data_IF_984820312564
#
_entry.id   IF_984820312564
#
_cell.length_a   1.000
_cell.length_b   1.000
_cell.length_c   1.000
_cell.angle_alpha   90.00
_cell.angle_beta   90.00
_cell.angle_gamma   90.00
#
_symmetry.space_group_name_H-M   'P 1'
#
loop_
_entity.id
_entity.type
_entity.pdbx_description
1 polymer ?
#
# COMPACT_ATOMS: atom_id res chain seq x y z
N UNK A 1 7.32 -36.90 -8.36
CA UNK A 1 7.59 -35.86 -7.65
C UNK A 1 7.63 -34.67 -8.51
N UNK A 2 7.19 -33.47 -8.02
CA UNK A 2 7.08 -32.19 -9.10
C UNK A 2 7.35 -30.81 -8.46
N UNK A 3 8.79 -30.07 -8.79
CA UNK A 3 9.13 -29.43 -8.37
C UNK A 3 8.12 -27.85 -8.21
N UNK A 4 8.03 -27.61 -7.23
CA UNK A 4 6.74 -26.29 -7.08
C UNK A 4 6.96 -25.20 -7.75
N UNK A 5 8.61 -24.80 -8.33
CA UNK A 5 9.19 -23.78 -8.70
C UNK A 5 8.74 -23.53 -10.33
N UNK A 6 9.79 -24.91 -10.86
CA UNK A 6 9.38 -24.87 -12.58
C UNK A 6 8.72 -26.03 -12.79
N UNK A 7 7.78 -26.87 -12.49
CA UNK A 7 6.44 -27.55 -12.78
C UNK A 7 7.60 -29.02 -13.32
N UNK A 8 9.05 -29.09 -12.83
CA UNK A 8 9.59 -30.22 -13.92
C UNK A 8 9.13 -31.36 -12.87
N UNK A 9 9.21 -32.35 -13.39
CA UNK A 9 8.70 -33.72 -12.66
C UNK A 9 9.98 -34.81 -12.36
N UNK A 10 9.97 -35.31 -11.19
CA UNK A 10 11.62 -36.13 -11.03
C UNK A 10 10.91 -37.45 -9.99
N UNK A 11 11.52 -38.86 -10.90
CA UNK A 11 11.13 -39.62 -10.57
C UNK A 11 11.31 -39.99 -9.33
N UNK A 12 12.61 -39.56 -8.30
CA UNK A 12 12.80 -40.18 -7.11
C UNK A 12 13.05 -38.71 -6.12
N UNK A 13 13.19 -38.52 -4.77
CA UNK A 13 12.57 -37.51 -4.30
C UNK A 13 14.25 -36.86 -3.57
N UNK A 14 15.25 -37.61 -4.18
CA UNK A 14 16.77 -36.78 -3.92
C UNK A 14 17.12 -36.52 -5.44
N UNK A 15 16.28 -36.68 -6.36
CA UNK A 15 16.48 -36.02 -7.19
C UNK A 15 15.67 -34.81 -7.52
N UNK A 16 14.61 -34.74 -6.91
CA UNK A 16 14.16 -33.36 -6.52
C UNK A 16 14.70 -32.56 -5.60
N UNK A 17 15.75 -32.63 -4.91
CA UNK A 17 16.34 -32.07 -3.87
C UNK A 17 17.59 -31.41 -4.73
N UNK A 18 18.13 -32.23 -5.31
CA UNK A 18 19.35 -31.90 -5.92
C UNK A 18 18.74 -31.04 -7.03
N UNK A 19 17.77 -31.02 -8.16
CA UNK A 19 17.35 -30.36 -8.54
C UNK A 19 17.25 -28.73 -7.82
N UNK A 20 16.43 -28.41 -6.72
CA UNK A 20 16.07 -27.71 -6.28
C UNK A 20 17.14 -26.97 -5.43
N UNK A 21 18.71 -27.73 -5.43
CA UNK A 21 19.88 -26.56 -4.68
C UNK A 21 20.79 -26.90 -5.96
N UNK A 22 20.89 -27.56 -7.03
CA UNK A 22 22.02 -26.64 -7.66
C UNK A 22 21.48 -26.40 -9.53
N UNK A 23 19.86 -27.00 -9.92
CA UNK A 23 19.62 -26.94 -11.21
C UNK A 23 18.57 -26.00 -11.35
N UNK A 24 17.60 -25.54 -10.50
CA UNK A 24 16.79 -25.03 -10.51
C UNK A 24 16.77 -23.44 -10.77
N UNK A 25 16.68 -23.08 -12.42
CA UNK A 25 16.44 -22.01 -13.01
C UNK A 25 15.83 -20.73 -11.83
N UNK A 26 14.76 -21.09 -11.45
CA UNK A 26 14.35 -20.24 -10.02
C UNK A 26 15.19 -20.41 -8.56
N UNK A 27 16.47 -20.54 -8.72
CA UNK A 27 16.88 -20.29 -7.22
C UNK A 27 16.58 -19.20 -6.53
N UNK A 28 15.90 -19.37 -5.06
CA UNK A 28 15.45 -17.94 -4.35
C UNK A 28 17.35 -17.93 -4.71
N UNK A 29 17.52 -16.32 -4.68
CA UNK A 29 18.60 -15.48 -4.48
C UNK A 29 18.27 -15.28 -2.93
N UNK A 30 18.97 -15.63 -2.11
CA UNK A 30 19.13 -15.86 -0.44
C UNK A 30 19.65 -14.33 -0.56
N UNK A 31 20.31 -13.58 -1.97
CA UNK A 31 20.94 -12.70 -1.77
C UNK A 31 20.03 -11.68 -2.50
N UNK A 32 18.57 -11.73 -3.14
CA UNK A 32 17.85 -10.82 -3.27
C UNK A 32 17.97 -9.61 -2.45
N UNK A 33 18.68 -8.55 -2.02
CA UNK A 33 18.76 -7.52 -1.58
C UNK A 33 17.09 -7.28 -1.20
N UNK A 34 16.72 -7.82 -0.07
CA UNK A 34 15.58 -6.61 0.53
C UNK A 34 15.80 -5.75 0.31
N UNK A 35 15.33 -4.91 -1.20
CA UNK A 35 15.28 -3.36 -1.20
C UNK A 35 14.21 -3.37 -0.20
N UNK A 36 14.31 -3.14 1.06
CA UNK A 36 13.29 -2.01 2.03
C UNK A 36 13.13 -0.82 0.99
N UNK A 37 11.67 -1.05 -0.03
CA UNK A 37 11.42 -0.34 -0.28
C UNK A 37 10.75 -0.11 0.78
N UNK A 38 11.05 1.42 0.89
CA UNK A 38 10.16 2.55 2.13
C UNK A 38 8.91 2.81 1.16
N UNK A 39 8.01 1.94 2.02
CA UNK A 39 6.82 1.92 1.34
C UNK A 39 6.26 3.39 1.73
N UNK A 40 6.46 4.21 1.51
CA UNK A 40 6.16 5.85 1.65
C UNK A 40 4.39 5.68 1.48
N UNK A 41 3.60 6.17 1.69
CA UNK A 41 2.19 5.76 1.39
C UNK A 41 2.00 6.76 -0.61
N UNK A 42 3.19 7.39 -0.53
CA UNK A 42 3.10 8.38 -1.50
C UNK A 42 3.70 7.88 -2.93
N UNK A 43 4.37 6.92 -2.96
CA UNK A 43 5.81 6.26 -3.70
C UNK A 43 4.69 4.76 -4.72
N UNK A 44 3.65 4.54 -4.18
CA UNK A 44 2.68 3.45 -4.91
C UNK A 44 2.04 4.06 -6.07
N UNK A 45 1.81 5.37 -6.22
CA UNK A 45 0.64 5.85 -7.25
C UNK A 45 1.56 6.16 -8.23
N UNK A 46 2.82 5.98 -8.88
CA UNK A 46 2.86 6.27 -10.23
C UNK A 46 3.40 4.59 -10.81
N UNK A 47 3.57 3.93 -10.22
CA UNK A 47 3.70 2.63 -10.89
C UNK A 47 2.55 1.45 -11.11
N UNK A 48 1.07 2.04 -10.49
CA UNK A 48 -0.20 1.40 -10.59
C UNK A 48 -0.50 1.94 -11.57
N UNK A 49 -0.28 3.20 -12.23
CA UNK A 49 -1.47 3.48 -13.76
C UNK A 49 -1.18 2.69 -14.82
N UNK A 50 0.09 2.14 -15.01
CA UNK A 50 -0.22 1.28 -16.22
C UNK A 50 -1.05 0.03 -16.38
N UNK A 51 -1.03 -0.69 -14.67
CA UNK A 51 -1.71 -2.11 -14.54
C UNK A 51 -3.17 -1.34 -14.60
N UNK A 52 -3.65 -0.45 -13.88
CA UNK A 52 -5.11 0.05 -13.95
C UNK A 52 -5.85 -0.04 -15.64
N UNK A 53 -5.01 0.89 -16.22
CA UNK A 53 -5.45 1.23 -17.55
C UNK A 53 -6.37 0.35 -18.32
N UNK A 54 -5.98 -1.44 -18.48
CA UNK A 54 -7.29 -2.13 -18.76
C UNK A 54 -8.02 -3.30 -18.04
N UNK A 55 -8.54 -2.57 -17.32
CA UNK A 55 -9.49 -3.17 -16.28
C UNK A 55 -11.00 -3.05 -17.45
N UNK A 56 -11.45 -4.40 -17.70
CA UNK A 56 -11.96 -4.69 -18.91
C UNK A 56 -13.65 -3.83 -17.95
N UNK A 57 -13.79 -4.20 -16.88
CA UNK A 57 -15.11 -3.78 -16.17
C UNK A 57 -14.96 -3.29 -14.67
N UNK A 58 -16.27 -2.67 -14.69
CA UNK A 58 -16.35 -2.32 -12.92
C UNK A 58 -16.07 -3.14 -11.25
N UNK A 59 -16.56 -4.89 -12.23
CA UNK A 59 -16.09 -5.74 -11.41
C UNK A 59 -14.79 -6.18 -10.99
N UNK A 60 -14.09 -6.48 -12.21
CA UNK A 60 -12.61 -6.33 -12.19
C UNK A 60 -12.02 -5.06 -11.57
N UNK A 61 -12.50 -3.64 -11.20
CA UNK A 61 -11.62 -2.87 -11.04
C UNK A 61 -12.00 -3.49 -9.39
N UNK A 62 -13.26 -3.89 -8.98
CA UNK A 62 -13.29 -4.14 -7.43
C UNK A 62 -12.79 -5.13 -6.75
N UNK A 63 -12.75 -5.87 -7.93
CA UNK A 63 -11.70 -7.24 -7.73
C UNK A 63 -10.66 -6.85 -7.23
N UNK A 64 -9.90 -6.21 -8.29
CA UNK A 64 -8.49 -5.54 -7.86
C UNK A 64 -8.46 -4.82 -6.50
N UNK A 65 -9.50 -3.94 -6.21
CA UNK A 65 -9.15 -3.27 -4.67
C UNK A 65 -9.33 -4.23 -3.48
N UNK A 66 -10.36 -5.80 -3.60
CA UNK A 66 -10.19 -6.65 -2.48
C UNK A 66 -9.20 -7.08 -2.59
N UNK A 67 -8.38 -7.31 -3.97
CA UNK A 67 -7.18 -7.75 -3.47
C UNK A 67 -5.85 -7.16 -2.94
N UNK A 68 -5.90 -5.66 -3.55
CA UNK A 68 -5.03 -4.48 -3.08
C UNK A 68 -4.81 -4.96 -1.32
N UNK A 69 -6.40 -4.26 -0.87
CA UNK A 69 -6.90 -4.19 0.44
C UNK A 69 -6.60 -5.99 1.30
N UNK A 70 -6.54 -6.77 0.67
CA UNK A 70 -6.12 -8.25 1.20
C UNK A 70 -4.77 -7.85 1.47
N UNK A 71 -3.67 -7.79 0.64
CA UNK A 71 -2.02 -7.12 0.69
C UNK A 71 -1.93 -6.34 1.74
N UNK A 72 -2.44 -5.31 1.37
CA UNK A 72 -1.89 -4.38 2.74
C UNK A 72 -2.61 -4.50 3.94
N UNK A 73 -3.71 -5.37 3.86
CA UNK A 73 -4.13 -5.59 5.34
C UNK A 73 -3.04 -6.66 6.08
N UNK A 74 -2.51 -7.83 5.12
CA UNK A 74 -1.76 -8.18 5.76
C UNK A 74 0.18 -7.77 5.85
N UNK A 75 0.27 -6.73 5.15
CA UNK A 75 1.79 -5.92 5.21
C UNK A 75 1.54 -5.10 6.63
N UNK A 76 0.36 -4.62 6.88
CA UNK A 76 0.07 -3.45 8.01
C UNK A 76 0.08 -4.81 9.57
N UNK A 77 -0.92 -5.98 9.34
CA UNK A 77 -0.37 -6.96 10.08
C UNK A 77 0.88 -7.61 10.40
N UNK A 78 1.51 -7.73 9.86
CA UNK A 78 3.20 -7.94 9.89
C UNK A 78 3.83 -6.89 10.44
N UNK A 79 4.25 -5.56 9.61
CA UNK A 79 4.44 -4.68 10.44
C UNK A 79 4.02 -4.00 11.92
N UNK A 80 3.01 -4.38 12.34
CA UNK A 80 2.72 -4.12 14.11
C UNK A 80 3.35 -5.09 14.79
N UNK A 81 3.55 -6.68 14.12
CA UNK A 81 4.23 -7.44 14.78
C UNK A 81 5.75 -7.59 14.66
N UNK A 82 6.08 -7.23 13.59
CA UNK A 82 7.64 -7.39 13.06
C UNK A 82 8.56 -6.42 13.04
N UNK A 83 7.57 -4.76 13.24
CA UNK A 83 8.05 -3.54 12.35
C UNK A 83 9.34 -3.22 13.46
N UNK A 84 9.22 -3.49 14.54
CA UNK A 84 10.08 -2.57 15.74
C UNK A 84 9.63 -1.18 16.02
N UNK A 85 8.49 -0.71 15.00
CA UNK A 85 7.88 0.90 15.24
C UNK A 85 8.95 1.58 14.24
N UNK A 86 9.52 1.56 13.30
CA UNK A 86 10.13 2.13 12.54
C UNK A 86 9.81 3.14 11.93
N UNK A 87 8.57 2.78 10.90
CA UNK A 87 7.59 3.44 10.27
C UNK A 87 5.97 4.38 10.76
N UNK A 88 5.62 3.13 11.39
CA UNK A 88 4.68 3.46 12.09
C UNK A 88 4.45 2.87 13.70
N UNK A 89 3.84 3.01 14.82
CA UNK A 89 3.49 2.61 15.61
C UNK A 89 2.73 0.86 15.74
N UNK A 90 2.88 -0.04 16.97
CA UNK A 90 1.61 -0.71 16.46
C UNK A 90 0.28 -0.68 16.10
N UNK A 91 -0.07 0.34 17.40
CA UNK A 91 -1.67 0.83 17.46
C UNK A 91 -2.03 1.61 15.93
N UNK A 92 -1.37 2.33 15.36
CA UNK A 92 -1.31 2.84 13.53
C UNK A 92 -1.40 1.61 12.72
N UNK A 93 -0.47 0.54 12.60
CA UNK A 93 -0.40 -0.37 12.07
C UNK A 93 -1.64 -1.19 12.23
N UNK A 94 -2.12 -1.43 13.36
CA UNK A 94 -3.19 -2.20 13.75
C UNK A 94 -4.54 -1.52 13.41
N UNK A 95 -4.61 -0.22 13.11
CA UNK A 95 -5.55 0.75 12.58
C UNK A 95 -5.95 0.31 11.61
N UNK A 96 -4.95 1.19 10.65
CA UNK A 96 -4.46 0.33 8.97
C UNK A 96 -5.19 -0.98 8.27
N UNK A 97 -4.56 -1.98 9.67
CA UNK A 97 -4.87 -3.66 9.01
C UNK A 97 -6.88 -3.35 9.09
N UNK A 98 -7.04 -3.29 10.18
CA UNK A 98 -8.63 -2.68 10.57
C UNK A 98 -9.12 -2.48 9.15
N UNK A 99 -8.65 -0.89 9.00
CA UNK A 99 -9.65 0.03 7.82
C UNK A 99 -9.14 -0.67 6.49
N UNK A 100 -8.15 -1.80 6.20
CA UNK A 100 -8.03 -2.45 4.86
C UNK A 100 -8.66 -4.00 5.03
N UNK A 101 -9.09 -4.34 6.24
CA UNK A 101 -10.37 -5.32 6.30
C UNK A 101 -11.70 -5.10 6.38
N UNK A 102 -12.13 -3.95 6.72
CA UNK A 102 -13.29 -3.53 6.58
C UNK A 102 -13.39 -3.46 4.66
N UNK A 103 -12.40 -2.52 4.08
CA UNK A 103 -12.54 -2.28 2.61
C UNK A 103 -12.56 -3.55 2.20
N UNK A 104 -12.38 -4.84 2.48
CA UNK A 104 -12.20 -6.19 1.77
C UNK A 104 -13.65 -6.65 2.08
N UNK A 105 -14.04 -6.36 3.58
CA UNK A 105 -15.78 -6.97 3.39
C UNK A 105 -16.61 -5.35 2.56
N UNK A 106 -16.23 -4.71 2.55
CA UNK A 106 -16.96 -3.69 1.53
C UNK A 106 -17.00 -4.34 -0.11
N UNK A 107 -15.74 -4.27 -0.17
CA UNK A 107 -15.40 -4.59 -1.83
C UNK A 107 -16.33 -6.67 -1.78
N UNK A 108 -16.41 -7.19 -0.84
CA UNK A 108 -16.78 -8.59 -0.85
C UNK A 108 -18.39 -8.18 -1.26
N UNK A 109 -18.73 -7.32 -0.16
CA UNK A 109 -20.40 -7.33 -0.15
C UNK A 109 -20.91 -6.82 -2.11
N UNK A 110 -19.90 -6.03 -2.40
CA UNK A 110 -20.29 -5.61 -3.66
C UNK A 110 -20.18 -6.67 -4.85
N UNK A 111 -19.05 -7.81 -4.86
CA UNK A 111 -18.65 -8.57 -5.43
C UNK A 111 -19.75 -9.62 -5.61
N UNK A 112 -20.86 -9.75 -4.23
CA UNK A 112 -21.85 -10.52 -3.84
C UNK A 112 -23.08 -9.87 -4.38
N UNK A 113 -23.13 -8.87 -4.92
CA UNK A 113 -24.39 -7.77 -5.32
C UNK A 113 -25.09 -7.32 -4.31
N UNK A 114 -24.75 -7.30 -3.17
CA UNK A 114 -25.15 -6.96 -1.67
C UNK A 114 -25.15 -5.46 -1.85
N UNK A 115 -24.53 -5.01 -2.23
CA UNK A 115 -24.54 -3.54 -1.86
C UNK A 115 -23.98 -2.86 -3.68
N UNK A 116 -24.46 -1.41 -3.90
CA UNK A 116 -24.02 -0.95 -5.39
C UNK A 116 -22.61 -0.11 -5.02
N UNK A 117 -22.51 0.49 -5.94
CA UNK A 117 -20.77 1.03 -6.21
C UNK A 117 -21.10 2.30 -5.69
N UNK A 118 -22.26 3.23 -5.32
CA UNK A 118 -21.88 4.40 -4.55
C UNK A 118 -21.86 4.09 -3.17
N UNK A 119 -22.38 2.98 -2.47
CA UNK A 119 -22.12 2.22 -0.88
C UNK A 119 -20.47 2.05 -0.92
N UNK A 120 -20.08 1.31 -2.03
CA UNK A 120 -18.87 1.31 -2.19
C UNK A 120 -18.00 2.18 -1.86
N UNK A 121 -18.08 3.60 -2.52
CA UNK A 121 -17.29 4.93 -2.52
C UNK A 121 -17.64 5.12 -1.04
N UNK A 122 -18.80 5.45 -0.75
CA UNK A 122 -18.97 6.41 0.27
C UNK A 122 -18.12 5.07 2.15
N UNK A 123 -18.19 3.97 1.80
CA UNK A 123 -17.48 3.36 2.72
C UNK A 123 -16.42 3.60 3.12
N UNK A 124 -15.43 3.45 1.62
CA UNK A 124 -14.24 3.90 1.40
C UNK A 124 -13.94 5.46 1.82
N UNK A 125 -14.24 6.32 1.43
CA UNK A 125 -14.46 7.86 2.09
C UNK A 125 -14.47 7.99 3.41
N UNK A 126 -15.20 7.00 3.90
CA UNK A 126 -15.41 6.93 5.62
C UNK A 126 -14.49 6.32 6.36
N UNK A 127 -13.65 5.56 5.59
CA UNK A 127 -12.63 4.49 5.89
C UNK A 127 -11.17 5.44 6.12
N UNK A 128 -11.14 6.74 5.27
CA UNK A 128 -9.86 7.35 4.87
C UNK A 128 -9.38 6.65 3.63
N UNK A 129 -9.88 5.60 2.77
CA UNK A 129 -9.17 5.00 1.72
C UNK A 129 -9.84 5.82 0.42
N UNK A 130 -10.08 6.76 0.33
CA UNK A 130 -10.50 7.35 -1.28
C UNK A 130 -9.26 7.48 -2.04
N UNK A 131 -7.97 7.33 -1.62
CA UNK A 131 -7.16 7.19 -2.57
C UNK A 131 -7.16 6.15 -3.56
N UNK A 132 -7.84 5.18 -3.32
CA UNK A 132 -7.98 3.89 -3.86
C UNK A 132 -8.82 3.73 -4.26
N UNK A 133 -9.70 5.01 -4.61
CA UNK A 133 -10.83 5.30 -5.82
C UNK A 133 -10.85 5.65 -7.09
N UNK A 134 -9.30 5.92 -7.15
CA UNK A 134 -8.96 6.33 -8.90
C UNK A 134 -9.05 5.39 -9.34
N UNK A 135 -8.69 3.71 -9.63
CA UNK A 135 -8.75 2.96 -10.39
C UNK A 135 -10.45 2.78 -10.80
N UNK A 136 -11.58 3.73 -10.27
CA UNK A 136 -13.03 3.18 -10.09
C UNK A 136 -13.39 4.98 -10.57
N UNK A 137 -12.82 5.71 -10.94
CA UNK A 137 -13.38 7.10 -11.38
C UNK A 137 -13.97 7.11 -12.99
N UNK A 138 -13.24 6.39 -13.79
CA UNK A 138 -14.38 5.97 -15.07
C UNK A 138 -15.67 5.31 -15.05
N UNK A 139 -15.88 4.53 -14.17
CA UNK A 139 -16.88 3.86 -13.93
C UNK A 139 -18.14 4.69 -12.98
N UNK A 140 -17.57 5.64 -12.60
CA UNK A 140 -18.74 6.65 -11.54
C UNK A 140 -19.24 7.67 -12.03
N UNK A 141 -20.75 8.16 -11.57
CA UNK A 141 -21.15 8.99 -12.63
C UNK A 141 -20.68 10.34 -12.16
N UNK A 142 -21.38 11.03 -12.44
CA UNK A 142 -20.58 12.49 -12.82
C UNK A 142 -21.00 13.30 -11.31
N UNK A 143 -21.86 12.64 -10.26
CA UNK A 143 -22.54 13.13 -9.44
C UNK A 143 -21.44 12.54 -8.07
N UNK A 144 -21.06 11.51 -7.95
CA UNK A 144 -19.96 10.69 -7.39
C UNK A 144 -18.55 11.27 -7.61
N UNK A 145 -18.26 11.60 -8.49
CA UNK A 145 -16.78 12.10 -8.96
C UNK A 145 -16.59 13.49 -8.28
N UNK A 146 -17.96 14.40 -8.44
CA UNK A 146 -17.93 15.63 -8.05
C UNK A 146 -17.65 16.05 -6.29
N UNK A 147 -18.37 14.53 -5.47
CA UNK A 147 -18.07 14.26 -4.35
C UNK A 147 -16.64 13.92 -3.95
N UNK A 148 -15.79 13.55 -4.79
CA UNK A 148 -14.30 13.00 -4.45
C UNK A 148 -13.60 14.31 -4.89
N UNK A 149 -14.08 15.32 -5.35
CA UNK A 149 -13.14 16.53 -6.36
C UNK A 149 -12.99 17.44 -4.86
N UNK A 150 -13.92 17.13 -4.09
CA UNK A 150 -14.18 18.49 -2.86
C UNK A 150 -12.50 18.50 -1.63
N UNK A 151 -11.95 17.09 -1.79
CA UNK A 151 -11.25 16.93 -1.03
C UNK A 151 -9.72 17.40 -0.92
N UNK A 152 -9.27 18.07 -2.60
CA UNK A 152 -7.76 18.24 -3.24
C UNK A 152 -7.39 19.72 -2.58
N UNK A 153 -8.45 20.72 -2.54
CA UNK A 153 -8.28 21.94 -1.86
C UNK A 153 -7.65 22.15 -0.52
N UNK A 154 -6.30 21.54 -0.78
CA UNK A 154 -5.11 21.96 0.09
C UNK A 154 -5.17 23.63 -0.18
N UNK A 155 -6.01 24.09 1.43
CA UNK A 155 -5.21 25.47 1.77
C UNK A 155 -3.66 25.37 1.99
N UNK A 156 -3.27 26.29 0.43
CA UNK A 156 -1.41 26.46 0.62
C UNK A 156 -2.17 27.84 1.82
N UNK A 157 -2.40 27.86 3.05
CA UNK A 157 -1.38 28.44 4.40
C UNK A 157 0.13 28.49 3.47
N UNK A 158 0.00 29.63 2.92
CA UNK A 158 1.39 30.71 3.21
C UNK A 158 1.47 31.09 4.06
N UNK A 159 2.18 30.18 4.96
CA UNK A 159 2.87 30.44 6.43
C UNK A 159 4.37 31.13 5.72
N UNK A 160 4.29 32.53 5.87
CA UNK A 160 5.10 33.80 5.31
C UNK A 160 6.23 33.50 6.79
N UNK A 161 7.20 32.77 6.27
CA UNK A 161 8.30 32.55 6.97
C UNK A 161 8.90 33.88 7.52
N UNK A 162 8.25 34.41 8.30
CA UNK A 162 9.19 35.78 9.00
C UNK A 162 10.68 35.77 9.18
N UNK A 163 11.29 36.32 8.62
CA UNK A 163 13.10 36.57 8.35
C UNK A 163 13.17 37.03 10.49
N UNK A 164 13.57 35.94 10.96
CA UNK A 164 14.11 36.25 12.21
C UNK A 164 15.30 36.04 12.30
N UNK A 165 16.22 36.30 11.61
CA UNK A 165 17.53 36.80 12.33
C UNK A 165 17.93 36.13 13.28
N UNK A 166 18.98 35.57 12.88
CA UNK A 166 20.30 35.23 14.06
C UNK A 166 21.15 35.85 14.79
N UNK A 167 20.40 36.40 15.99
CA UNK A 167 21.26 36.58 17.11
C UNK A 167 22.79 36.17 17.23
N UNK A 168 23.84 36.77 16.95
CA UNK A 168 24.79 35.69 17.23
C UNK A 168 25.39 35.94 18.67
N UNK A 169 25.10 35.25 19.28
CA UNK A 169 25.84 35.48 20.94
C UNK A 169 27.37 35.04 20.88
N UNK A 170 28.01 36.14 21.36
CA UNK A 170 29.55 36.33 20.84
C UNK A 170 29.87 35.36 22.62
N UNK A 171 31.02 35.01 21.85
CA UNK A 171 32.21 34.01 23.15
C UNK A 171 32.63 35.10 24.31
N UNK A 172 31.84 35.17 25.48
CA UNK A 172 33.13 35.85 26.29
C UNK A 172 33.68 34.83 26.71
N UNK A 173 35.10 34.20 26.24
CA UNK A 173 36.48 33.78 27.30
C UNK A 173 36.43 35.10 28.67
N UNK A 174 35.83 34.14 30.07
CA UNK A 174 36.98 34.69 31.25
C UNK A 174 38.03 33.32 31.86
N UNK A 175 38.84 33.78 31.36
CA UNK A 175 40.19 33.44 32.35
C UNK A 175 39.89 33.48 33.88
N UNK A 176 39.98 32.98 34.26
CA UNK A 176 40.55 32.69 36.05
C UNK A 176 41.46 31.84 36.44
N UNK A 177 42.21 32.18 37.15
CA UNK A 177 43.49 31.48 37.51
C UNK A 177 43.79 30.97 38.37
#
# INVERSE_FOLDING_TARGET
MQCPRCYKLFSARSSLLRHQRESCPYRYDENIPQKKQKITPVQCVEEIKDEIMNLPDLKSGVEYLYQKFTNLQFDAEHEAVYGMGAFHSEEECNKLAKNYEYGCEVCEKFLQEKICIECVVENLMRLGLEGFLHPLKDYLCADILDKLNFSDESDSDETNCDETECVETESNDLEVQ
#
